data_IF_855207918655
#
_entry.id   IF_855207918655
#
_cell.length_a   1.000
_cell.length_b   1.000
_cell.length_c   1.000
_cell.angle_alpha   90.00
_cell.angle_beta   90.00
_cell.angle_gamma   90.00
#
_symmetry.space_group_name_H-M   'P 1'
#
loop_
_entity.id
_entity.type
_entity.pdbx_description
1 polymer ?
#
# COMPACT_ATOMS: atom_id res chain seq x y z
N UNK A 1 50.60 3.66 -1.32
CA UNK A 1 50.00 2.92 -2.27
C UNK A 1 49.82 1.83 -1.28
N UNK A 2 48.36 1.10 -1.00
CA UNK A 2 46.91 1.59 -1.96
C UNK A 2 46.33 0.71 -0.83
N UNK A 3 44.79 1.20 -0.56
CA UNK A 3 44.10 1.58 -1.63
C UNK A 3 42.76 0.05 -1.95
N UNK A 4 42.04 -0.51 -0.94
CA UNK A 4 40.89 -1.17 -1.06
C UNK A 4 40.01 -0.49 -0.63
N UNK A 5 38.95 0.21 -0.52
CA UNK A 5 37.87 0.60 -0.28
C UNK A 5 36.59 -0.39 0.41
N UNK A 6 36.53 -0.60 1.77
CA UNK A 6 35.51 -1.09 1.51
C UNK A 6 34.55 0.28 2.01
N UNK A 7 33.29 0.89 0.74
CA UNK A 7 32.36 1.71 0.62
C UNK A 7 31.72 1.06 1.66
N UNK A 8 31.64 1.59 3.06
CA UNK A 8 30.54 1.13 3.97
C UNK A 8 29.45 2.41 2.85
N UNK A 9 28.81 2.06 2.35
CA UNK A 9 27.42 2.11 2.34
C UNK A 9 26.47 2.82 2.98
N UNK A 10 26.46 4.37 3.43
CA UNK A 10 26.11 5.15 4.29
C UNK A 10 24.70 4.56 4.43
N UNK A 11 24.61 4.40 6.04
CA UNK A 11 23.43 4.14 6.65
C UNK A 11 23.02 5.99 6.80
N UNK A 12 23.03 6.04 5.94
CA UNK A 12 22.30 7.42 5.91
C UNK A 12 20.48 7.18 6.27
N UNK A 13 19.42 7.55 6.82
CA UNK A 13 18.44 6.56 7.06
C UNK A 13 17.42 6.75 6.00
N UNK A 14 17.08 5.87 5.33
CA UNK A 14 15.89 6.18 4.12
C UNK A 14 14.63 6.28 5.14
N UNK A 15 14.05 6.91 5.17
CA UNK A 15 12.60 7.04 5.24
C UNK A 15 11.61 6.14 5.49
N UNK A 16 10.49 5.82 6.00
CA UNK A 16 10.06 4.79 6.02
C UNK A 16 9.88 4.11 4.68
N UNK A 17 9.79 3.03 4.21
CA UNK A 17 9.60 1.92 2.60
C UNK A 17 8.22 2.77 2.35
N UNK A 18 8.00 3.14 0.86
CA UNK A 18 6.93 2.92 0.00
C UNK A 18 5.79 1.71 0.40
N UNK A 19 4.59 2.00 0.22
CA UNK A 19 3.72 0.78 0.11
C UNK A 19 2.82 1.49 -0.94
N UNK A 20 2.12 0.06 -1.11
CA UNK A 20 1.51 -0.09 -2.36
C UNK A 20 -0.48 -0.17 -1.58
N UNK A 21 -1.31 0.14 -1.45
CA UNK A 21 -2.51 -0.29 -1.18
C UNK A 21 -3.48 -0.66 -2.67
N UNK A 22 -3.83 -1.81 -2.52
CA UNK A 22 -4.59 -2.44 -3.94
C UNK A 22 -6.04 -2.47 -3.32
N UNK A 23 -7.02 -1.35 -3.63
CA UNK A 23 -8.25 -1.34 -3.79
C UNK A 23 -8.81 -2.18 -5.06
N UNK A 24 -9.28 -3.54 -4.50
CA UNK A 24 -10.00 -4.29 -5.95
C UNK A 24 -11.73 -4.39 -5.33
N UNK A 25 -12.18 -4.65 -6.17
CA UNK A 25 -13.97 -5.48 -6.09
C UNK A 25 -13.60 -6.74 -5.83
N UNK A 26 -12.84 -7.40 -6.48
CA UNK A 26 -12.48 -9.09 -5.96
C UNK A 26 -11.17 -9.09 -5.63
N UNK A 27 -11.40 -10.03 -4.80
CA UNK A 27 -10.71 -10.33 -3.29
C UNK A 27 -9.10 -11.05 -4.47
N UNK A 28 -10.01 -11.65 -5.49
CA UNK A 28 -8.96 -12.99 -6.13
C UNK A 28 -7.71 -11.97 -6.83
N UNK A 29 -8.56 -11.26 -7.39
CA UNK A 29 -7.49 -10.32 -8.44
C UNK A 29 -6.38 -9.42 -7.45
N UNK A 30 -6.91 -9.03 -6.37
CA UNK A 30 -5.68 -8.09 -5.60
C UNK A 30 -4.95 -9.30 -4.97
N UNK A 31 -5.36 -10.23 -4.59
CA UNK A 31 -4.01 -11.42 -3.98
C UNK A 31 -2.83 -11.74 -5.13
N UNK A 32 -3.90 -11.89 -6.32
CA UNK A 32 -2.95 -12.47 -7.34
C UNK A 32 -1.85 -11.21 -7.54
N UNK A 33 -2.28 -9.78 -8.01
CA UNK A 33 -1.85 -9.20 -8.04
C UNK A 33 -0.44 -9.00 -6.94
N UNK A 34 -1.19 -8.61 -5.58
CA UNK A 34 0.21 -9.10 -4.61
C UNK A 34 0.63 -9.56 -4.64
N UNK A 35 0.70 -10.95 -5.03
CA UNK A 35 1.63 -11.54 -5.20
C UNK A 35 2.94 -11.71 -6.14
N UNK A 36 2.08 -11.09 -7.28
CA UNK A 36 3.20 -10.94 -8.37
C UNK A 36 4.19 -9.55 -8.16
N UNK A 37 3.45 -8.44 -7.07
CA UNK A 37 4.36 -7.37 -6.93
C UNK A 37 5.38 -7.64 -5.77
N UNK A 38 4.82 -8.80 -5.22
CA UNK A 38 6.08 -9.34 -4.12
C UNK A 38 7.08 -9.92 -5.06
N UNK A 39 7.18 -10.74 -5.68
CA UNK A 39 8.26 -11.30 -6.90
C UNK A 39 9.21 -10.19 -7.52
N UNK A 40 7.97 -9.75 -8.06
CA UNK A 40 9.22 -8.21 -8.63
C UNK A 40 9.61 -6.99 -7.66
N UNK A 41 9.14 -6.63 -6.98
CA UNK A 41 9.37 -5.68 -5.78
C UNK A 41 10.64 -6.01 -4.75
N UNK A 42 10.85 -7.15 -4.47
CA UNK A 42 12.05 -7.67 -3.69
C UNK A 42 12.22 -7.10 -2.57
N UNK A 43 10.84 -7.08 -1.52
CA UNK A 43 10.77 -6.40 -0.22
C UNK A 43 11.17 -5.30 -0.20
N UNK A 44 11.16 -4.44 -1.36
CA UNK A 44 11.56 -2.81 -0.87
C UNK A 44 9.88 -1.88 -0.97
N UNK A 45 8.86 -2.79 -1.37
CA UNK A 45 7.74 -2.25 -1.09
C UNK A 45 6.93 -3.10 -0.73
N UNK A 46 6.16 -2.71 0.79
CA UNK A 46 5.05 -2.80 1.24
C UNK A 46 4.17 -2.84 0.59
N UNK A 47 3.62 -4.47 0.40
CA UNK A 47 2.09 -4.49 -0.33
C UNK A 47 0.93 -5.14 0.61
N UNK A 48 0.03 -3.78 0.56
CA UNK A 48 -2.20 -4.23 1.65
C UNK A 48 -2.55 -4.48 0.80
N UNK A 49 -3.70 -5.43 0.67
CA UNK A 49 -4.47 -5.59 0.05
C UNK A 49 -6.43 -5.46 0.90
N UNK A 50 -7.04 -4.23 -0.07
CA UNK A 50 -8.46 -3.71 0.80
C UNK A 50 -9.26 -4.15 -0.60
N UNK A 51 -10.24 -5.08 -0.67
CA UNK A 51 -11.00 -6.19 -1.77
C UNK A 51 -12.06 -6.89 -0.60
N UNK A 52 -12.59 -7.01 -2.00
CA UNK A 52 -14.34 -7.65 -1.50
C UNK A 52 -15.01 -6.23 -0.51
N UNK A 53 -16.33 -6.41 -0.68
CA UNK A 53 -17.42 -6.14 0.26
C UNK A 53 -17.56 -6.74 1.84
N UNK A 54 -17.05 -8.19 1.90
CA UNK A 54 -17.15 -9.71 2.37
C UNK A 54 -17.36 -10.58 1.99
N UNK A 55 -17.86 -11.56 2.92
CA UNK A 55 -17.93 -12.88 2.34
C UNK A 55 -17.90 -13.53 1.21
N UNK A 56 -16.81 -12.89 0.53
CA UNK A 56 -16.08 -13.66 -0.89
C UNK A 56 -16.91 -12.31 -1.93
N UNK A 57 -17.76 -11.56 -1.64
CA UNK A 57 -18.92 -10.94 -2.79
C UNK A 57 -17.54 -10.03 -3.41
N UNK A 58 -18.15 -9.24 -4.85
CA UNK A 58 -18.12 -8.33 -5.20
C UNK A 58 -17.75 -6.78 -4.72
N UNK A 59 -16.51 -6.18 -4.52
CA UNK A 59 -17.37 -5.05 -3.89
C UNK A 59 -15.75 -4.09 -3.26
N UNK A 60 -16.23 -3.20 -2.29
CA UNK A 60 -15.38 -2.40 -2.03
C UNK A 60 -15.88 -1.51 -0.42
N UNK A 61 -15.00 -1.61 -0.02
CA UNK A 61 -15.53 -1.14 1.90
C UNK A 61 -14.71 -0.46 2.13
N UNK A 62 -14.93 0.94 2.57
CA UNK A 62 -14.06 2.17 2.87
C UNK A 62 -13.23 1.56 4.06
N UNK A 63 -13.55 0.85 4.97
CA UNK A 63 -13.39 0.82 6.75
C UNK A 63 -11.89 0.05 6.16
N UNK A 64 -12.20 -1.30 5.30
CA UNK A 64 -10.89 -2.17 4.93
C UNK A 64 -10.39 -1.37 3.95
N UNK A 65 -10.37 -0.28 3.43
CA UNK A 65 -9.04 0.67 3.00
C UNK A 65 -8.51 1.54 3.92
N UNK A 66 -8.93 2.29 4.83
CA UNK A 66 -8.48 3.11 5.81
C UNK A 66 -7.64 2.41 6.70
N UNK A 67 -7.83 1.11 7.03
CA UNK A 67 -7.08 -0.05 7.77
C UNK A 67 -6.06 -0.06 6.91
N UNK A 68 -6.26 -0.30 5.38
CA UNK A 68 -4.59 -1.27 5.08
C UNK A 68 -3.96 0.26 4.84
N UNK A 69 -4.45 1.04 4.26
CA UNK A 69 -3.92 2.41 4.76
C UNK A 69 -2.54 2.79 5.98
N UNK A 70 -3.48 2.60 6.88
CA UNK A 70 -2.88 2.87 8.30
C UNK A 70 -2.20 1.61 8.50
N UNK A 71 -2.12 0.57 8.02
CA UNK A 71 -0.79 -0.88 8.14
C UNK A 71 0.10 -0.63 7.16
N UNK A 72 0.23 0.11 6.24
CA UNK A 72 1.05 0.60 5.22
C UNK A 72 2.63 1.39 6.09
N UNK A 73 2.03 2.06 6.95
CA UNK A 73 2.92 2.58 7.88
C UNK A 73 3.16 3.94 7.44
N UNK A 74 4.59 4.58 8.02
CA UNK A 74 4.97 5.95 7.90
C UNK A 74 5.39 5.94 6.46
N UNK A 75 5.69 5.98 5.56
CA UNK A 75 6.29 5.63 4.65
C UNK A 75 5.05 6.46 3.24
N UNK A 76 5.33 6.87 2.16
CA UNK A 76 4.67 7.32 1.41
C UNK A 76 3.64 6.25 0.65
N UNK A 77 2.25 6.14 0.23
CA UNK A 77 1.50 5.06 0.56
C UNK A 77 1.02 5.49 -1.30
N UNK A 78 0.81 4.45 -1.67
CA UNK A 78 0.20 4.65 -3.29
C UNK A 78 -0.95 4.12 -3.52
N UNK A 79 -1.93 4.45 -3.96
CA UNK A 79 -3.36 3.58 -3.66
C UNK A 79 -3.90 3.24 -5.20
N UNK A 80 -3.69 2.06 -5.45
CA UNK A 80 -4.27 1.55 -6.59
C UNK A 80 -5.66 0.97 -7.04
N UNK A 81 -6.57 1.62 -7.97
CA UNK A 81 -8.10 0.81 -7.22
C UNK A 81 -8.06 0.21 -9.18
N UNK A 82 -9.30 -0.85 -9.05
CA UNK A 82 -9.73 -1.58 -10.24
C UNK A 82 -10.32 -1.19 -11.61
N UNK A 83 -11.44 -0.60 -10.76
CA UNK A 83 -13.17 0.15 -11.25
C UNK A 83 -13.10 1.44 -10.61
N UNK A 84 -14.00 2.23 -11.69
CA UNK A 84 -14.13 3.48 -11.38
C UNK A 84 -15.12 3.60 -9.72
N UNK A 85 -15.74 3.29 -9.59
CA UNK A 85 -16.56 2.96 -8.05
C UNK A 85 -16.02 2.74 -7.00
N UNK A 86 -14.95 2.46 -6.69
CA UNK A 86 -13.39 2.46 -5.80
C UNK A 86 -12.94 3.51 -5.70
N UNK A 87 -12.90 4.56 -6.69
CA UNK A 87 -12.63 5.94 -6.60
C UNK A 87 -13.67 6.35 -4.95
N UNK A 88 -14.95 6.37 -5.21
CA UNK A 88 -15.89 6.60 -3.96
C UNK A 88 -15.48 6.25 -2.60
N UNK A 89 -15.49 4.97 -2.32
CA UNK A 89 -14.93 4.06 -1.70
C UNK A 89 -13.47 5.01 -1.19
N UNK A 90 -12.26 4.97 -1.86
CA UNK A 90 -11.12 5.65 -1.56
C UNK A 90 -11.22 6.83 -0.96
N UNK A 91 -12.19 7.61 -1.45
CA UNK A 91 -12.72 9.22 -0.98
C UNK A 91 -12.75 9.00 0.56
N UNK A 92 -14.07 8.33 0.83
CA UNK A 92 -15.02 7.97 2.28
C UNK A 92 -13.27 7.43 2.98
N UNK A 93 -12.72 6.77 2.69
CA UNK A 93 -11.23 5.97 3.66
C UNK A 93 -10.66 7.24 4.01
N UNK A 94 -10.56 8.72 3.04
CA UNK A 94 -9.58 9.48 3.81
C UNK A 94 -10.27 10.44 4.94
N UNK A 95 -11.30 10.19 4.72
CA UNK A 95 -12.34 10.60 5.55
C UNK A 95 -11.84 10.49 7.28
N UNK A 96 -12.01 8.67 7.03
CA UNK A 96 -11.80 7.80 8.25
C UNK A 96 -10.23 7.34 8.93
N UNK A 97 -9.55 8.33 8.05
CA UNK A 97 -7.87 8.26 8.57
C UNK A 97 -7.68 9.18 9.55
N UNK A 98 -6.70 8.54 10.84
CA UNK A 98 -6.44 9.28 11.64
C UNK A 98 -5.95 10.75 11.09
N UNK A 99 -6.08 11.77 11.55
CA UNK A 99 -5.55 13.17 11.16
C UNK A 99 -3.78 13.44 10.87
N UNK A 100 -2.95 12.18 11.59
CA UNK A 100 -1.86 12.77 10.88
C UNK A 100 -1.77 11.91 9.26
N UNK A 101 -2.17 10.81 9.28
CA UNK A 101 -2.39 10.53 7.99
C UNK A 101 -3.40 11.02 7.10
N UNK A 102 -4.54 11.72 7.18
CA UNK A 102 -5.23 12.93 6.55
C UNK A 102 -4.22 14.01 5.56
N UNK A 103 -3.68 14.32 7.13
CA UNK A 103 -2.88 15.46 6.39
C UNK A 103 -1.69 14.91 5.19
N UNK A 104 -1.49 14.16 4.89
CA UNK A 104 -0.99 13.97 3.88
C UNK A 104 -1.02 13.34 2.47
N UNK A 105 -2.41 13.14 2.22
CA UNK A 105 -3.16 12.69 1.34
C UNK A 105 -3.48 13.91 0.39
#
# INVERSE_FOLDING_TARGET
MNGSGAGRAGAGGRGPAPALVLVSHSLRLAEGLRDLVEQVAGGRVRVAVAAGSGDGDLGTDPLRIAQAVEEAGGGPVLVLMDLGSAVLSAELALDLLPEDLRRRA
#
